data_IF_801877463732
#
_entry.id   IF_801877463732
#
_cell.length_a   1.000
_cell.length_b   1.000
_cell.length_c   1.000
_cell.angle_alpha   90.00
_cell.angle_beta   90.00
_cell.angle_gamma   90.00
#
_symmetry.space_group_name_H-M   'P 1'
#
loop_
_entity.id
_entity.type
_entity.pdbx_description
1 polymer ?
#
# COMPACT_ATOMS: atom_id res chain seq x y z
N UNK A 1 -5.21 -17.96 7.73
CA UNK A 1 -6.29 -16.48 9.01
C UNK A 1 -5.47 -15.36 8.53
N UNK A 2 -4.30 -15.03 8.72
CA UNK A 2 -4.04 -13.84 8.62
C UNK A 2 -3.83 -13.14 7.00
N UNK A 3 -3.95 -14.16 6.12
CA UNK A 3 -3.96 -13.30 4.51
C UNK A 3 -5.59 -13.33 4.22
N UNK A 4 -6.01 -13.93 4.79
CA UNK A 4 -7.63 -13.88 4.39
C UNK A 4 -8.14 -12.98 5.10
N UNK A 5 -8.16 -12.15 6.10
CA UNK A 5 -8.00 -10.95 6.95
C UNK A 5 -8.01 -10.05 6.35
N UNK A 6 -6.35 -10.00 5.60
CA UNK A 6 -6.10 -8.78 5.04
C UNK A 6 -7.35 -8.74 3.40
N UNK A 7 -7.33 -9.69 3.09
CA UNK A 7 -8.18 -9.64 1.76
C UNK A 7 -9.69 -9.43 1.87
N UNK A 8 -10.25 -9.81 3.03
CA UNK A 8 -11.58 -9.24 3.66
C UNK A 8 -11.64 -7.66 3.87
N UNK A 9 -10.58 -7.39 4.91
CA UNK A 9 -10.15 -5.77 4.79
C UNK A 9 -9.73 -4.98 3.68
N UNK A 10 -8.82 -5.52 3.03
CA UNK A 10 -8.77 -4.82 1.76
C UNK A 10 -10.08 -4.99 0.94
N UNK A 11 -11.27 -5.71 0.83
CA UNK A 11 -12.29 -6.21 0.21
C UNK A 11 -13.20 -4.59 1.13
N UNK A 12 -13.35 -4.38 2.12
CA UNK A 12 -14.23 -3.37 2.45
C UNK A 12 -13.31 -2.21 2.55
N UNK A 13 -12.27 -2.30 2.53
CA UNK A 13 -11.57 -0.60 2.58
C UNK A 13 -11.53 -0.14 1.07
N UNK A 14 -11.57 -1.30 0.12
CA UNK A 14 -12.11 -0.76 -1.57
C UNK A 14 -13.54 -0.38 -1.90
N UNK A 15 -14.50 -1.46 -0.91
CA UNK A 15 -16.10 -1.11 -0.70
C UNK A 15 -16.11 0.76 -0.37
N UNK A 16 -15.51 0.65 0.58
CA UNK A 16 -15.57 2.52 1.38
C UNK A 16 -14.87 3.32 0.52
N UNK A 17 -13.55 3.17 -0.43
CA UNK A 17 -13.22 3.53 -1.05
C UNK A 17 -14.26 4.17 -2.52
N UNK A 18 -14.89 2.88 -3.18
CA UNK A 18 -15.85 3.45 -3.83
C UNK A 18 -17.10 4.38 -3.84
N UNK A 19 -17.32 4.19 -2.38
CA UNK A 19 -18.46 4.28 -2.21
C UNK A 19 -18.32 5.92 -1.40
N UNK A 20 -16.90 6.40 -1.01
CA UNK A 20 -16.51 7.63 -0.88
C UNK A 20 -16.55 8.89 -2.28
N UNK A 21 -15.98 7.88 -3.32
CA UNK A 21 -15.54 8.23 -4.67
C UNK A 21 -17.09 8.85 -5.58
N UNK A 22 -18.35 8.28 -4.87
CA UNK A 22 -19.55 8.21 -5.01
C UNK A 22 -20.07 7.15 -6.19
N UNK A 23 -19.28 6.39 -6.36
CA UNK A 23 -19.96 5.39 -7.36
C UNK A 23 -21.12 4.69 -6.79
N UNK A 24 -22.68 5.13 -7.60
CA UNK A 24 -23.68 4.92 -7.45
C UNK A 24 -24.57 5.90 -7.02
N UNK A 25 -24.48 6.92 -6.85
CA UNK A 25 -25.09 8.63 -6.74
C UNK A 25 -25.22 9.28 -8.24
N UNK A 26 -25.94 9.83 -8.50
CA UNK A 26 -26.38 10.23 -9.80
C UNK A 26 -25.77 11.92 -9.71
N UNK A 27 -25.48 12.66 -8.67
CA UNK A 27 -25.15 14.04 -8.20
C UNK A 27 -23.57 13.61 -8.59
N UNK A 28 -22.98 12.64 -8.20
CA UNK A 28 -21.72 12.63 -7.92
C UNK A 28 -20.70 12.77 -9.30
N UNK A 29 -19.93 13.96 -9.47
CA UNK A 29 -19.27 14.45 -10.59
C UNK A 29 -17.93 13.91 -10.82
N UNK A 30 -17.93 12.80 -11.95
CA UNK A 30 -16.91 11.89 -12.73
C UNK A 30 -15.47 12.72 -12.43
N UNK A 31 -15.58 14.31 -12.94
CA UNK A 31 -14.37 15.37 -12.61
C UNK A 31 -14.14 15.14 -11.46
N UNK A 32 -14.27 15.08 -9.85
CA UNK A 32 -14.39 15.27 -8.37
C UNK A 32 -13.70 13.69 -8.63
N UNK A 33 -14.14 12.85 -8.61
CA UNK A 33 -13.55 11.49 -8.53
C UNK A 33 -12.71 11.42 -9.37
N UNK A 34 -12.37 11.58 -10.13
CA UNK A 34 -11.00 11.35 -11.21
C UNK A 34 -9.70 12.48 -10.54
N UNK A 35 -10.07 13.62 -10.43
CA UNK A 35 -9.55 14.52 -9.39
C UNK A 35 -8.57 13.82 -8.03
N UNK A 36 -9.71 13.30 -7.34
CA UNK A 36 -9.03 12.45 -6.27
C UNK A 36 -8.55 11.34 -6.22
N UNK A 37 -8.56 10.75 -7.58
CA UNK A 37 -7.99 9.68 -7.84
C UNK A 37 -6.47 9.91 -8.04
N UNK A 38 -6.23 10.80 -8.76
CA UNK A 38 -5.24 11.77 -9.61
C UNK A 38 -3.98 12.24 -8.30
N UNK A 39 -5.10 12.81 -7.48
CA UNK A 39 -4.17 13.41 -6.18
C UNK A 39 -3.41 12.14 -5.28
N UNK A 40 -4.94 11.52 -5.12
CA UNK A 40 -4.33 10.07 -4.18
C UNK A 40 -2.73 9.32 -5.19
N UNK A 41 -3.03 8.91 -5.83
CA UNK A 41 -1.83 8.45 -7.00
C UNK A 41 -0.83 8.77 -7.16
N UNK A 42 -0.89 10.60 -7.45
CA UNK A 42 0.11 11.33 -7.36
C UNK A 42 1.01 11.45 -6.18
N UNK A 43 0.61 11.74 -5.59
CA UNK A 43 1.21 12.19 -3.98
C UNK A 43 1.65 10.71 -3.03
N UNK A 44 0.98 9.30 -3.39
CA UNK A 44 1.60 8.37 -3.13
C UNK A 44 2.83 8.10 -4.01
N UNK A 45 2.64 8.32 -5.23
CA UNK A 45 4.22 8.08 -5.95
C UNK A 45 5.11 9.44 -5.73
N UNK A 46 4.94 10.34 -5.13
CA UNK A 46 6.08 10.68 -4.85
C UNK A 46 6.20 10.74 -2.93
N UNK A 47 5.42 9.91 -2.34
CA UNK A 47 5.80 9.82 -0.91
C UNK A 47 6.97 8.16 -1.51
N UNK A 48 6.46 7.58 -1.95
CA UNK A 48 7.11 6.34 -2.10
C UNK A 48 8.61 6.85 -2.95
N UNK A 49 9.09 7.67 -4.20
CA UNK A 49 10.16 8.45 -4.33
C UNK A 49 10.83 9.34 -3.19
N UNK A 50 10.22 9.90 -2.44
CA UNK A 50 11.24 10.30 -1.13
C UNK A 50 11.98 9.64 0.05
N UNK A 51 10.65 8.76 0.50
CA UNK A 51 11.12 7.64 1.45
C UNK A 51 12.55 7.15 0.28
N UNK A 52 11.94 5.95 -0.90
CA UNK A 52 13.45 5.55 -1.86
C UNK A 52 14.93 6.22 -1.19
N UNK A 53 14.66 7.59 -1.97
CA UNK A 53 15.82 8.50 -1.40
C UNK A 53 16.27 8.51 -0.23
N UNK A 54 15.16 8.73 0.47
CA UNK A 54 15.82 9.38 1.77
C UNK A 54 16.29 8.16 2.86
N UNK A 55 15.68 6.87 2.53
CA UNK A 55 15.84 5.43 3.74
C UNK A 55 16.31 4.67 3.26
N UNK A 56 16.75 4.14 1.77
CA UNK A 56 17.23 3.48 0.43
C UNK A 56 18.44 2.25 1.39
N UNK A 57 19.29 3.33 1.58
CA UNK A 57 20.79 2.46 2.00
C UNK A 57 20.67 1.63 3.56
N UNK A 58 18.89 2.29 4.41
CA UNK A 58 19.27 1.53 5.35
C UNK A 58 18.00 0.41 5.34
N UNK A 59 17.37 -0.16 4.02
CA UNK A 59 16.35 -0.64 4.30
C UNK A 59 16.92 -2.44 4.23
N UNK A 60 18.01 -2.39 3.56
CA UNK A 60 19.17 -3.49 3.33
C UNK A 60 19.57 -4.40 4.73
N UNK A 61 19.67 -3.27 5.89
CA UNK A 61 20.65 -3.98 7.39
C UNK A 61 19.89 -4.16 8.32
N UNK A 62 18.35 -4.30 7.87
CA UNK A 62 17.57 -4.66 8.86
C UNK A 62 16.22 -5.05 8.70
N UNK A 63 16.17 -5.89 7.61
CA UNK A 63 14.74 -6.07 7.05
C UNK A 63 13.74 -6.42 7.90
N UNK A 64 14.24 -7.32 9.24
CA UNK A 64 13.24 -7.68 9.94
C UNK A 64 12.31 -6.83 10.50
N UNK A 65 13.07 -5.35 10.89
CA UNK A 65 12.72 -4.58 11.74
C UNK A 65 11.69 -3.16 10.72
N UNK A 66 11.79 -3.48 9.14
CA UNK A 66 11.42 -2.56 8.08
C UNK A 66 10.28 -3.86 7.53
N UNK A 67 10.17 -4.90 7.74
CA UNK A 67 8.65 -5.63 7.92
C UNK A 67 7.83 -5.47 9.02
N UNK A 68 8.18 -5.23 10.31
CA UNK A 68 7.41 -4.58 11.02
C UNK A 68 6.85 -3.48 11.11
N UNK A 69 7.82 -2.65 10.51
CA UNK A 69 7.23 -1.15 10.19
C UNK A 69 6.26 -0.97 9.23
N UNK A 70 6.12 -1.92 7.52
CA UNK A 70 5.29 -1.98 6.75
C UNK A 70 4.00 -2.52 7.77
N UNK A 71 4.18 -3.70 8.10
CA UNK A 71 3.01 -4.36 8.40
C UNK A 71 2.29 -3.24 9.16
N UNK A 72 2.43 -2.67 10.68
CA UNK A 72 2.18 -1.41 11.45
C UNK A 72 1.72 -0.33 10.33
N UNK A 73 2.50 0.38 9.42
CA UNK A 73 1.80 1.49 8.42
C UNK A 73 0.82 0.94 7.76
N UNK A 74 0.79 -0.31 7.53
CA UNK A 74 -0.41 -1.01 6.16
C UNK A 74 -1.55 -1.28 7.19
N UNK A 75 -1.54 -1.50 8.23
CA UNK A 75 -2.88 -1.41 9.19
C UNK A 75 -3.56 -0.14 9.57
N UNK A 76 -2.14 0.91 9.43
CA UNK A 76 -2.95 2.37 10.22
C UNK A 76 -3.22 2.87 8.67
N UNK A 77 -2.91 2.01 7.29
CA UNK A 77 -3.19 3.31 6.17
C UNK A 77 -4.63 2.69 5.69
N UNK A 78 -5.11 1.01 6.27
CA UNK A 78 -6.35 0.33 5.81
C UNK A 78 -7.49 0.74 6.88
N UNK A 79 -7.05 1.67 8.58
CA UNK A 79 -7.77 2.28 9.27
C UNK A 79 -8.59 3.36 8.69
N UNK A 80 -7.59 4.23 8.34
CA UNK A 80 -7.54 5.69 7.64
C UNK A 80 -8.98 5.23 6.64
N UNK A 81 -8.51 4.18 5.44
CA UNK A 81 -9.71 4.22 4.84
C UNK A 81 -10.91 3.57 4.72
N UNK A 82 -10.99 2.93 6.62
CA UNK A 82 -12.38 2.25 6.91
C UNK A 82 -12.68 3.94 7.06
N UNK A 83 -12.01 4.53 8.30
CA UNK A 83 -12.55 6.30 8.70
C UNK A 83 -13.04 6.97 7.05
N UNK A 84 -12.25 7.04 6.45
CA UNK A 84 -12.72 7.84 5.09
C UNK A 84 -14.10 8.47 5.27
N UNK A 85 -14.80 7.24 4.88
CA UNK A 85 -16.72 7.45 4.64
C UNK A 85 -17.25 8.60 5.71
N UNK A 86 -16.79 8.57 7.12
CA UNK A 86 -17.52 8.74 8.33
C UNK A 86 -17.30 10.50 8.25
N UNK A 87 -16.07 11.03 7.45
CA UNK A 87 -15.92 12.22 7.54
C UNK A 87 -16.22 13.22 5.90
N UNK A 88 -16.76 13.31 5.21
CA UNK A 88 -16.85 13.32 3.94
C UNK A 88 -15.90 14.96 3.45
N UNK A 89 -15.99 16.09 4.34
CA UNK A 89 -15.03 17.25 4.01
C UNK A 89 -13.88 16.89 3.44
N UNK A 90 -13.14 15.81 4.45
CA UNK A 90 -11.56 15.33 4.88
C UNK A 90 -11.49 14.18 3.88
N UNK A 91 -12.67 13.43 3.15
CA UNK A 91 -12.17 12.12 2.13
C UNK A 91 -10.97 12.53 1.82
N UNK A 92 -10.80 13.40 0.73
CA UNK A 92 -9.86 13.47 -0.57
C UNK A 92 -8.35 13.45 0.30
N UNK A 93 -8.23 13.95 1.86
CA UNK A 93 -6.88 14.37 2.42
C UNK A 93 -6.44 13.29 3.12
N UNK A 94 -7.62 12.45 3.97
CA UNK A 94 -7.52 11.10 4.81
C UNK A 94 -6.73 10.11 3.26
N UNK A 95 -7.72 9.73 2.10
CA UNK A 95 -7.34 9.06 1.49
C UNK A 95 -5.92 9.35 0.46
N UNK A 96 -5.82 10.23 0.05
CA UNK A 96 -4.33 10.63 -0.33
C UNK A 96 -2.96 10.51 0.85
N UNK A 97 -3.44 10.48 2.33
CA UNK A 97 -2.51 9.95 3.33
C UNK A 97 -2.72 8.91 3.35
N UNK A 98 -3.58 8.00 3.40
CA UNK A 98 -3.68 6.48 3.36
C UNK A 98 -2.97 5.61 1.76
N UNK A 99 -3.25 6.67 1.06
CA UNK A 99 -2.28 6.23 -0.24
C UNK A 99 -0.74 6.29 -0.20
N UNK A 100 -0.20 7.65 0.48
CA UNK A 100 1.05 7.65 0.67
C UNK A 100 1.67 6.39 1.37
N UNK A 101 0.60 6.56 2.70
CA UNK A 101 0.98 5.12 3.86
C UNK A 101 1.08 4.19 2.85
N UNK A 102 0.54 3.44 2.06
CA UNK A 102 0.47 2.50 1.38
C UNK A 102 2.17 1.92 0.15
N UNK A 103 1.83 3.11 -0.34
CA UNK A 103 2.91 3.34 -1.26
C UNK A 103 4.41 3.45 -0.38
N UNK A 104 4.66 3.73 0.64
CA UNK A 104 5.78 3.51 2.10
C UNK A 104 5.28 1.96 1.87
N UNK A 105 5.25 1.77 2.24
CA UNK A 105 4.78 0.35 2.58
C UNK A 105 5.26 -0.62 1.53
N UNK A 106 4.54 -0.78 -0.04
CA UNK A 106 5.09 -1.17 -0.86
C UNK A 106 6.34 -0.91 -0.73
N UNK A 107 7.23 0.17 -1.09
CA UNK A 107 8.67 0.42 -1.43
C UNK A 107 9.30 -0.54 0.02
N UNK A 108 9.19 -0.42 1.16
CA UNK A 108 9.51 -0.88 2.45
C UNK A 108 9.66 -2.66 1.94
N UNK A 109 7.82 -3.03 1.57
CA UNK A 109 7.84 -4.49 1.68
C UNK A 109 9.13 -4.70 0.64
N UNK A 110 8.75 -4.21 -0.86
CA UNK A 110 9.45 -4.47 -1.51
C UNK A 110 11.23 -4.96 -1.55
N UNK A 111 11.74 -3.74 -1.09
CA UNK A 111 12.98 -3.95 -0.82
C UNK A 111 13.72 -4.72 0.00
N UNK A 112 12.55 -5.33 1.55
CA UNK A 112 13.08 -6.30 2.14
C UNK A 112 12.60 -7.85 1.76
N UNK A 113 11.53 -7.58 1.09
CA UNK A 113 11.49 -9.38 -0.08
C UNK A 113 12.86 -9.06 -1.18
N UNK A 114 13.21 -8.12 -1.67
CA UNK A 114 14.57 -8.67 -2.01
C UNK A 114 15.37 -8.50 -2.39
N UNK A 115 15.65 -8.38 -0.51
CA UNK A 115 16.71 -8.41 0.53
C UNK A 115 17.24 -10.18 1.04
N UNK A 116 15.72 -10.47 1.17
CA UNK A 116 15.72 -12.10 0.97
C UNK A 116 16.12 -12.56 0.28
N UNK A 117 14.94 -12.99 -0.94
CA UNK A 117 15.44 -13.11 -1.98
C UNK A 117 16.77 -13.55 -2.81
N UNK A 118 17.63 -12.17 -2.55
CA UNK A 118 19.63 -12.22 -2.53
C UNK A 118 20.03 -13.44 -1.40
N UNK A 119 19.73 -13.32 -0.39
CA UNK A 119 19.85 -13.80 0.45
C UNK A 119 19.65 -15.54 0.30
N UNK A 120 18.38 -15.89 -0.29
CA UNK A 120 18.08 -17.12 -0.16
C UNK A 120 18.27 -17.87 -1.35
N UNK A 121 19.06 -17.10 -2.77
CA UNK A 121 19.59 -17.41 -3.82
C UNK A 121 20.77 -17.88 -3.34
N UNK A 122 20.83 -19.42 -3.44
CA UNK A 122 22.26 -19.81 -3.42
C UNK A 122 22.87 -20.07 -4.21
N UNK A 123 22.68 -19.64 -5.75
CA UNK A 123 23.18 -20.52 -6.95
C UNK A 123 22.59 -19.36 -8.13
N UNK A 124 22.78 -18.34 -7.77
CA UNK A 124 22.37 -17.12 -8.72
C UNK A 124 20.86 -17.41 -9.07
N UNK A 125 19.84 -18.16 -8.72
CA UNK A 125 18.48 -18.63 -9.14
C UNK A 125 17.57 -17.73 -8.25
N UNK A 126 18.03 -15.87 -8.51
CA UNK A 126 17.24 -15.26 -7.77
C UNK A 126 15.92 -15.48 -8.57
N UNK A 127 15.43 -15.39 -9.74
CA UNK A 127 14.33 -15.46 -10.58
C UNK A 127 13.48 -16.51 -10.19
N UNK A 128 14.11 -17.68 -9.64
CA UNK A 128 13.16 -18.89 -9.51
C UNK A 128 12.57 -19.05 -8.23
N UNK A 129 13.52 -18.34 -7.30
CA UNK A 129 13.10 -18.09 -5.64
C UNK A 129 11.57 -17.37 -5.70
N UNK A 130 11.99 -15.87 -6.58
CA UNK A 130 10.85 -14.96 -6.57
C UNK A 130 10.09 -15.14 -7.20
N UNK A 131 10.27 -16.08 -7.81
CA UNK A 131 8.68 -16.73 -8.80
C UNK A 131 8.18 -17.99 -8.10
N UNK A 132 8.63 -18.90 -7.57
CA UNK A 132 7.79 -19.46 -6.07
C UNK A 132 7.34 -18.64 -5.13
N UNK A 133 8.03 -18.16 -4.78
CA UNK A 133 7.39 -16.82 -3.11
C UNK A 133 6.16 -16.18 -4.28
N UNK A 134 6.07 -15.46 -4.69
CA UNK A 134 4.64 -15.32 -5.52
C UNK A 134 3.77 -15.96 -5.95
N UNK A 135 3.99 -17.28 -6.06
CA UNK A 135 3.18 -18.20 -6.52
C UNK A 135 2.47 -19.44 -5.22
N UNK A 136 3.00 -18.62 -3.98
CA UNK A 136 2.28 -19.22 -3.21
C UNK A 136 1.46 -18.67 -2.11
N UNK A 137 1.05 -17.40 -3.20
CA UNK A 137 0.06 -16.60 -2.26
C UNK A 137 -1.16 -16.18 -2.77
N UNK A 138 -1.31 -17.12 -3.96
CA UNK A 138 -2.84 -17.12 -5.06
C UNK A 138 -3.51 -18.38 -4.32
#
# INVERSE_FOLDING_TARGET
VQAFCSSVTGALATQAMLKGVGVGDAAASLAGATVTWLLRSGTGMLGSIVFAWKKGSSLDCDAKKWRLFADVLNDVAIFLEILAPGFPPLFTLVVCVSGVLKSVVGVAGGATRAALTVHQARRDNMADVSAKDGSQVT
#
